data_IF_710809547282
#
_entry.id   IF_710809547282
#
_cell.length_a   1.000
_cell.length_b   1.000
_cell.length_c   1.000
_cell.angle_alpha   90.00
_cell.angle_beta   90.00
_cell.angle_gamma   90.00
#
_symmetry.space_group_name_H-M   'P 1'
#
loop_
_entity.id
_entity.type
_entity.pdbx_description
1 polymer ?
#
# COMPACT_ATOMS: atom_id res chain seq x y z
N UNK A 1 -37.99 -3.38 3.84
CA UNK A 1 -37.22 -2.44 4.42
C UNK A 1 -35.67 -2.66 4.89
N UNK A 2 -34.95 -3.05 4.27
CA UNK A 2 -33.21 -3.43 4.75
C UNK A 2 -32.29 -3.24 3.60
N UNK A 3 -32.14 -1.95 3.14
CA UNK A 3 -30.66 -1.72 2.60
C UNK A 3 -30.09 -0.09 3.34
N UNK A 4 -30.49 -0.01 4.14
CA UNK A 4 -29.42 1.44 5.05
C UNK A 4 -28.80 0.76 5.58
N UNK A 5 -28.54 -0.35 5.93
CA UNK A 5 -26.91 -0.23 7.14
C UNK A 5 -25.81 -0.53 6.49
N UNK A 6 -25.83 -1.35 5.56
CA UNK A 6 -24.40 -2.04 4.63
C UNK A 6 -23.49 -0.60 4.33
N UNK A 7 -24.21 0.57 3.84
CA UNK A 7 -23.72 1.97 3.20
C UNK A 7 -23.33 2.68 4.04
N UNK A 8 -23.73 2.74 5.23
CA UNK A 8 -23.72 3.64 6.24
C UNK A 8 -22.01 2.94 7.06
N UNK A 9 -21.75 1.65 7.19
CA UNK A 9 -20.54 0.91 7.20
C UNK A 9 -19.42 1.36 6.55
N UNK A 10 -19.67 1.62 5.54
CA UNK A 10 -18.85 1.79 4.45
C UNK A 10 -18.78 3.33 4.55
N UNK A 11 -19.25 4.35 4.61
CA UNK A 11 -19.04 5.54 4.72
C UNK A 11 -18.00 5.94 5.96
N UNK A 12 -18.98 5.53 7.30
CA UNK A 12 -17.91 5.00 8.51
C UNK A 12 -16.67 5.00 8.14
N UNK A 13 -16.16 3.61 7.41
CA UNK A 13 -14.88 2.91 7.07
C UNK A 13 -13.80 4.07 6.39
N UNK A 14 -15.39 4.46 5.40
CA UNK A 14 -14.15 5.39 4.27
C UNK A 14 -13.69 7.02 5.64
N UNK A 15 -13.77 7.81 6.22
CA UNK A 15 -14.18 8.29 6.37
C UNK A 15 -13.35 8.31 7.74
N UNK A 16 -13.06 7.31 8.61
CA UNK A 16 -12.43 7.02 9.45
C UNK A 16 -10.97 6.37 8.99
N UNK A 17 -10.56 6.02 7.83
CA UNK A 17 -9.46 5.65 7.23
C UNK A 17 -8.68 7.08 7.16
N UNK A 18 -9.73 7.71 6.00
CA UNK A 18 -8.98 9.19 5.91
C UNK A 18 -8.32 10.10 6.40
N UNK A 19 -9.32 10.42 8.30
CA UNK A 19 -8.88 10.66 9.20
C UNK A 19 -7.96 9.95 9.28
N UNK A 20 -7.60 9.02 9.86
CA UNK A 20 -6.39 8.40 10.85
C UNK A 20 -4.92 8.75 9.78
N UNK A 21 -4.87 8.46 8.79
CA UNK A 21 -3.59 8.78 7.85
C UNK A 21 -2.96 10.62 7.31
N UNK A 22 -4.76 10.88 7.65
CA UNK A 22 -4.89 12.44 7.36
C UNK A 22 -4.81 12.19 5.79
N UNK A 23 -5.27 11.47 5.15
CA UNK A 23 -5.19 11.31 3.73
C UNK A 23 -6.40 11.61 3.35
N UNK A 24 -6.46 12.36 2.11
CA UNK A 24 -7.98 12.49 1.72
C UNK A 24 -8.95 11.71 0.41
N UNK A 25 -7.59 10.62 0.00
CA UNK A 25 -7.94 9.75 -1.17
C UNK A 25 -7.79 8.49 -1.12
N UNK A 26 -8.48 7.47 -1.55
CA UNK A 26 -7.81 5.78 -1.84
C UNK A 26 -7.27 5.60 -3.80
N UNK A 27 -6.67 4.28 -3.68
CA UNK A 27 -6.62 3.72 -2.24
C UNK A 27 -5.10 4.49 -1.64
N UNK A 28 -5.31 3.83 -0.36
CA UNK A 28 -4.69 4.29 0.89
C UNK A 28 -3.66 2.90 1.30
N UNK A 29 -2.43 3.04 1.27
CA UNK A 29 -1.22 1.14 1.59
C UNK A 29 -0.78 1.85 3.08
N UNK A 30 -1.28 0.14 3.36
CA UNK A 30 0.00 0.70 4.83
C UNK A 30 0.47 -0.49 5.05
N UNK A 31 2.08 -0.38 5.69
CA UNK A 31 2.99 -1.45 5.92
C UNK A 31 3.75 -1.65 7.58
N UNK A 32 3.08 -2.71 7.74
CA UNK A 32 2.90 -2.62 9.91
C UNK A 32 2.35 -1.90 10.39
N UNK A 33 1.18 -1.41 9.58
CA UNK A 33 0.37 -0.96 10.44
C UNK A 33 0.71 0.91 10.42
N UNK A 34 1.63 1.30 9.41
CA UNK A 34 2.28 2.60 8.95
C UNK A 34 1.58 3.05 7.71
N UNK A 35 1.14 4.29 7.52
CA UNK A 35 0.61 4.85 6.41
C UNK A 35 1.89 5.44 5.64
N UNK A 36 1.56 4.61 3.99
CA UNK A 36 3.16 4.61 3.44
C UNK A 36 2.35 5.63 2.16
N UNK A 37 1.44 5.65 1.63
CA UNK A 37 0.97 6.43 0.69
C UNK A 37 -0.19 6.29 -0.47
N UNK A 38 -0.57 6.54 -1.33
CA UNK A 38 -1.65 6.63 -2.06
C UNK A 38 -0.75 5.75 -3.31
N UNK A 39 -1.87 5.58 -4.60
CA UNK A 39 -1.15 4.31 -5.49
C UNK A 39 -0.24 5.11 -6.60
N UNK A 40 -0.09 6.57 -6.48
CA UNK A 40 0.95 7.22 -7.18
C UNK A 40 2.46 7.11 -6.73
N UNK A 41 2.42 7.54 -5.00
CA UNK A 41 3.64 7.11 -3.58
C UNK A 41 3.93 5.22 -4.51
N UNK A 42 3.07 4.57 -4.09
CA UNK A 42 3.73 3.54 -4.17
C UNK A 42 3.93 2.71 -5.43
N UNK A 43 4.07 3.52 -7.26
CA UNK A 43 4.25 3.55 -8.16
C UNK A 43 5.31 3.64 -8.34
N UNK A 44 5.80 5.03 -7.86
CA UNK A 44 7.54 5.26 -7.44
C UNK A 44 8.52 4.85 -6.83
N UNK A 45 8.33 4.45 -5.32
CA UNK A 45 8.73 3.24 -4.61
C UNK A 45 8.70 1.97 -5.61
N UNK A 46 8.18 1.64 -6.32
CA UNK A 46 8.06 0.54 -6.98
C UNK A 46 9.26 0.97 -8.07
N UNK A 47 8.96 1.56 -8.66
CA UNK A 47 9.93 1.97 -10.19
C UNK A 47 11.38 2.54 -9.45
N UNK A 48 11.93 2.69 -8.25
CA UNK A 48 12.71 3.38 -7.68
C UNK A 48 13.57 1.72 -6.74
N UNK A 49 12.68 1.08 -6.39
CA UNK A 49 12.89 -0.04 -5.96
C UNK A 49 12.90 -0.16 -4.65
N UNK A 50 12.41 0.95 -3.89
CA UNK A 50 12.04 1.32 -2.13
C UNK A 50 11.13 0.27 -1.57
N UNK A 51 10.40 0.47 -2.48
CA UNK A 51 9.31 -0.73 -1.91
C UNK A 51 9.88 -2.23 -1.70
N UNK A 52 10.82 -2.15 -2.79
CA UNK A 52 11.21 -4.19 -2.69
C UNK A 52 11.98 -3.83 -1.20
N UNK A 53 12.72 -2.81 -0.84
CA UNK A 53 13.61 -2.93 0.68
C UNK A 53 12.46 -2.70 1.67
N UNK A 54 11.42 -2.00 1.64
CA UNK A 54 10.27 -1.89 3.07
C UNK A 54 9.78 -3.27 2.96
N UNK A 55 9.61 -3.97 1.77
CA UNK A 55 8.99 -5.42 2.13
C UNK A 55 10.12 -6.28 2.76
N UNK A 56 10.79 -5.94 2.38
CA UNK A 56 12.35 -7.02 2.84
C UNK A 56 12.75 -7.07 4.34
N UNK A 57 12.18 -5.39 4.68
CA UNK A 57 12.33 -5.19 6.49
C UNK A 57 11.30 -6.32 7.15
N UNK A 58 10.12 -6.12 6.54
CA UNK A 58 9.15 -7.20 6.99
C UNK A 58 9.09 -8.45 6.89
N UNK A 59 10.13 -8.58 6.16
CA UNK A 59 10.31 -9.90 5.91
C UNK A 59 9.90 -10.45 5.04
N UNK A 60 9.13 -9.69 4.00
CA UNK A 60 8.12 -10.18 2.69
C UNK A 60 9.16 -10.21 1.73
N UNK A 61 9.19 -11.39 1.03
CA UNK A 61 10.42 -11.40 -0.25
C UNK A 61 8.89 -10.88 -1.52
N UNK A 62 9.67 -10.31 -2.45
CA UNK A 62 8.97 -9.33 -3.21
C UNK A 62 9.90 -10.84 -4.53
N UNK A 63 8.48 -10.60 -5.82
CA UNK A 63 8.85 -11.96 -6.80
C UNK A 63 9.68 -11.26 -7.92
N UNK A 64 9.74 -9.89 -7.80
CA UNK A 64 10.65 -9.26 -8.59
C UNK A 64 12.03 -9.74 -8.05
N UNK A 65 12.10 -10.00 -7.37
CA UNK A 65 13.97 -10.47 -7.39
C UNK A 65 14.35 -12.10 -7.66
N UNK A 66 13.40 -12.57 -8.04
CA UNK A 66 13.15 -14.01 -8.57
C UNK A 66 12.92 -13.76 -10.36
N UNK A 67 12.59 -12.88 -10.66
CA UNK A 67 12.25 -12.36 -12.28
C UNK A 67 13.51 -11.55 -12.52
N UNK A 68 14.34 -11.18 -12.09
CA UNK A 68 15.65 -10.63 -12.33
C UNK A 68 16.90 -11.49 -12.47
N UNK A 69 16.84 -12.07 -13.73
CA UNK A 69 17.94 -12.90 -13.93
C UNK A 69 19.57 -11.88 -13.54
N UNK A 70 20.28 -12.39 -12.46
CA UNK A 70 21.43 -11.85 -12.16
C UNK A 70 22.00 -10.93 -12.67
N UNK A 71 22.08 -9.36 -12.49
CA UNK A 71 23.23 -8.44 -13.32
C UNK A 71 24.21 -8.76 -13.22
N UNK A 72 24.81 -9.04 -14.23
CA UNK A 72 26.22 -9.52 -14.55
C UNK A 72 27.21 -8.73 -13.78
N UNK A 73 27.85 -8.66 -12.55
CA UNK A 73 28.89 -8.17 -11.77
C UNK A 73 30.04 -8.12 -12.91
N UNK A 74 30.23 -7.01 -13.42
CA UNK A 74 31.60 -6.60 -14.45
C UNK A 74 32.39 -6.00 -13.57
#
# INVERSE_FOLDING_TARGET
MERGGSKIYADLLLAGVKNYSNWPTIPQVFLNGEFVGGCDILLQMHQNGDLVEELKKLGIRSALLDAQPSQEKK
#
